data_IF_656461338026
#
_entry.id   IF_656461338026
#
_cell.length_a   1.000
_cell.length_b   1.000
_cell.length_c   1.000
_cell.angle_alpha   90.00
_cell.angle_beta   90.00
_cell.angle_gamma   90.00
#
_symmetry.space_group_name_H-M   'P 1'
#
loop_
_entity.id
_entity.type
_entity.pdbx_description
1 polymer ?
#
# COMPACT_ATOMS: atom_id res chain seq x y z
N UNK A 1 -33.76 19.90 5.46
CA UNK A 1 -33.26 19.05 4.71
C UNK A 1 -33.03 17.83 5.23
N UNK A 2 -33.28 16.96 5.13
CA UNK A 2 -32.71 15.69 5.10
C UNK A 2 -30.85 15.49 4.62
N UNK A 3 -30.02 15.48 5.49
CA UNK A 3 -28.84 15.94 5.24
C UNK A 3 -28.19 14.86 5.05
N UNK A 4 -28.55 13.54 4.97
CA UNK A 4 -28.59 12.16 4.16
C UNK A 4 -28.06 12.33 3.06
N UNK A 5 -28.62 13.17 1.87
CA UNK A 5 -27.96 13.39 0.84
C UNK A 5 -27.73 14.68 0.19
N UNK A 6 -26.46 14.33 -0.06
CA UNK A 6 -25.63 15.73 -0.92
C UNK A 6 -26.43 16.31 -2.03
N UNK A 7 -26.57 17.67 -1.92
CA UNK A 7 -27.64 18.75 -3.23
C UNK A 7 -26.85 18.60 -4.41
N UNK A 8 -27.29 17.66 -5.70
CA UNK A 8 -27.17 17.69 -7.00
C UNK A 8 -27.44 19.38 -7.34
N UNK A 9 -26.41 20.11 -7.17
CA UNK A 9 -26.80 21.40 -7.45
C UNK A 9 -26.71 21.81 -9.35
N UNK A 10 -27.49 22.35 -9.88
CA UNK A 10 -27.43 22.98 -11.66
C UNK A 10 -25.96 22.95 -11.92
N UNK A 11 -25.60 22.01 -13.09
CA UNK A 11 -24.57 22.67 -13.57
C UNK A 11 -24.17 23.78 -14.30
N UNK A 12 -22.79 24.96 -13.87
CA UNK A 12 -22.68 26.00 -13.92
C UNK A 12 -22.27 26.26 -15.75
N UNK A 13 -22.78 26.96 -16.22
CA UNK A 13 -22.21 26.96 -17.63
C UNK A 13 -20.80 27.27 -18.03
N UNK A 14 -19.89 27.24 -19.11
CA UNK A 14 -18.45 27.01 -19.17
C UNK A 14 -18.02 28.37 -18.64
N UNK A 15 -18.79 29.43 -19.14
CA UNK A 15 -18.08 30.64 -18.81
C UNK A 15 -18.05 31.16 -17.34
N UNK A 16 -19.58 30.56 -16.81
CA UNK A 16 -19.59 30.65 -15.34
C UNK A 16 -18.36 29.93 -14.39
N UNK A 17 -18.04 28.83 -14.99
CA UNK A 17 -16.36 27.88 -14.35
C UNK A 17 -15.89 28.97 -14.19
N UNK A 18 -15.23 29.57 -15.78
CA UNK A 18 -14.42 30.15 -16.25
C UNK A 18 -14.07 31.29 -15.70
N UNK A 19 -14.91 32.02 -15.27
CA UNK A 19 -15.44 33.79 -14.29
C UNK A 19 -14.84 33.02 -12.85
N UNK A 20 -15.71 31.91 -12.30
CA UNK A 20 -15.44 31.38 -10.76
C UNK A 20 -13.67 31.04 -10.69
N UNK A 21 -13.29 30.45 -11.65
CA UNK A 21 -11.87 30.32 -11.38
C UNK A 21 -10.92 31.30 -11.61
N UNK A 22 -11.22 32.42 -12.16
CA UNK A 22 -9.81 33.69 -12.79
C UNK A 22 -10.67 34.52 -11.76
N UNK A 23 -11.45 34.34 -10.99
CA UNK A 23 -11.24 35.52 -9.63
C UNK A 23 -9.82 34.79 -9.14
N UNK A 24 -9.11 36.56 -9.23
CA UNK A 24 -7.82 36.92 -8.45
C UNK A 24 -7.16 35.76 -7.20
N UNK A 25 -8.55 36.11 -6.12
CA UNK A 25 -8.56 35.19 -4.72
C UNK A 25 -8.48 33.78 -5.16
N UNK A 26 -9.28 32.92 -6.00
CA UNK A 26 -9.50 31.71 -6.42
C UNK A 26 -8.21 31.55 -7.06
N UNK A 27 -7.99 31.99 -7.98
CA UNK A 27 -6.65 31.66 -8.55
C UNK A 27 -5.44 31.76 -7.77
N UNK A 28 -5.43 32.59 -7.35
CA UNK A 28 -3.61 32.77 -6.43
C UNK A 28 -3.95 31.42 -4.89
N UNK A 29 -5.07 31.03 -4.68
CA UNK A 29 -5.30 30.07 -3.57
C UNK A 29 -4.99 28.55 -4.08
N UNK A 30 -5.42 28.46 -5.39
CA UNK A 30 -5.55 27.10 -6.05
C UNK A 30 -3.50 27.05 -6.64
N UNK A 31 -3.36 28.20 -7.19
CA UNK A 31 -1.97 28.28 -7.58
C UNK A 31 -1.10 27.87 -6.20
N UNK A 32 -1.05 28.77 -5.28
CA UNK A 32 -0.16 28.46 -4.10
C UNK A 32 -0.15 26.59 -3.38
N UNK A 33 -0.70 25.78 -3.79
CA UNK A 33 -1.30 24.09 -3.93
C UNK A 33 -0.30 23.79 -4.96
N UNK A 34 0.16 24.19 -6.01
CA UNK A 34 0.26 23.41 -7.29
C UNK A 34 1.68 23.71 -7.28
N UNK A 35 2.15 24.26 -6.67
CA UNK A 35 3.83 24.39 -6.35
C UNK A 35 4.29 23.20 -6.43
N UNK A 36 5.50 22.76 -6.90
CA UNK A 36 6.32 21.37 -6.80
C UNK A 36 4.90 19.96 -6.81
N UNK A 37 3.49 19.56 -7.75
CA UNK A 37 3.02 18.90 -7.40
C UNK A 37 2.51 19.20 -8.83
N UNK A 38 2.24 17.20 -9.24
CA UNK A 38 1.37 16.65 -10.43
C UNK A 38 -0.18 17.52 -10.03
N UNK A 39 -0.23 18.08 -11.32
CA UNK A 39 -1.30 18.48 -11.80
C UNK A 39 -2.16 17.63 -12.58
N UNK A 40 -3.91 17.36 -12.52
CA UNK A 40 -4.16 16.49 -13.08
C UNK A 40 -5.54 17.41 -13.38
N UNK A 41 -6.03 18.66 -14.19
CA UNK A 41 -6.91 19.07 -14.67
C UNK A 41 -8.25 17.51 -15.28
N UNK A 42 -9.43 18.37 -15.01
CA UNK A 42 -10.15 17.40 -15.87
C UNK A 42 -10.83 18.76 -16.76
N UNK A 43 -11.15 17.63 -17.84
CA UNK A 43 -11.68 18.95 -18.98
C UNK A 43 -13.24 18.47 -19.27
N UNK A 44 -14.39 19.44 -19.85
CA UNK A 44 -15.42 18.91 -20.24
C UNK A 44 -15.69 17.99 -20.96
N UNK A 45 -16.83 17.09 -21.06
CA UNK A 45 -16.69 15.40 -21.56
C UNK A 45 -15.73 14.23 -20.39
N UNK A 46 -15.53 15.01 -19.36
CA UNK A 46 -15.01 13.74 -18.39
C UNK A 46 -13.42 13.14 -18.68
N UNK A 47 -12.79 13.22 -20.01
CA UNK A 47 -11.42 13.06 -19.87
C UNK A 47 -10.31 14.06 -18.79
N UNK A 48 -9.52 13.13 -18.12
CA UNK A 48 -8.22 14.18 -17.67
C UNK A 48 -7.90 14.51 -18.31
N UNK A 49 -6.92 15.87 -18.37
CA UNK A 49 -6.02 15.74 -19.17
C UNK A 49 -4.92 14.67 -18.99
N UNK A 50 -3.44 14.61 -20.27
CA UNK A 50 -2.52 14.04 -19.76
C UNK A 50 -1.79 13.98 -18.56
N UNK A 51 -0.92 13.22 -18.20
CA UNK A 51 -0.14 13.27 -17.24
C UNK A 51 0.98 12.53 -17.45
N UNK A 52 2.31 12.93 -16.85
CA UNK A 52 2.47 14.37 -15.71
C UNK A 52 2.05 15.77 -16.69
N UNK A 53 1.28 16.32 -15.41
CA UNK A 53 1.00 17.44 -15.73
C UNK A 53 1.27 18.39 -14.56
N UNK A 54 2.04 20.06 -14.41
CA UNK A 54 2.22 20.88 -13.55
C UNK A 54 2.12 21.98 -14.51
N UNK A 55 1.97 22.86 -13.28
CA UNK A 55 1.42 24.31 -13.41
C UNK A 55 2.15 25.28 -12.79
N UNK A 56 3.97 25.37 -13.15
CA UNK A 56 4.72 26.01 -12.63
C UNK A 56 4.35 27.76 -12.13
N UNK A 57 3.85 28.57 -13.17
CA UNK A 57 2.93 29.97 -13.33
C UNK A 57 1.67 29.77 -13.47
N UNK A 58 0.74 31.04 -12.49
CA UNK A 58 -0.08 31.23 -12.96
C UNK A 58 -0.83 31.20 -13.82
N UNK A 59 -0.23 31.55 -14.99
CA UNK A 59 -0.50 31.94 -16.08
C UNK A 59 -1.27 30.48 -16.96
N UNK A 60 -0.18 29.11 -16.09
CA UNK A 60 -0.56 27.98 -16.98
C UNK A 60 -2.17 27.16 -16.28
N UNK A 61 -2.67 27.56 -15.16
CA UNK A 61 -4.08 27.72 -14.39
C UNK A 61 -5.34 28.07 -15.22
N UNK A 62 -4.37 29.48 -15.77
CA UNK A 62 -5.72 29.76 -16.34
C UNK A 62 -5.75 29.63 -17.75
N UNK A 63 -4.37 29.10 -18.46
CA UNK A 63 -4.47 27.94 -19.39
C UNK A 63 -5.58 27.12 -19.95
N UNK A 64 -5.71 26.50 -18.70
CA UNK A 64 -6.56 25.19 -18.46
C UNK A 64 -7.70 25.36 -18.03
N UNK A 65 -7.93 26.77 -17.56
CA UNK A 65 -9.65 27.19 -17.11
C UNK A 65 -9.86 27.59 -18.99
N UNK A 66 -9.39 28.10 -19.27
CA UNK A 66 -9.66 28.63 -20.75
C UNK A 66 -9.78 27.26 -21.83
N UNK A 67 -9.27 26.83 -21.57
CA UNK A 67 -9.68 25.30 -22.52
C UNK A 67 -10.12 24.60 -21.57
N UNK A 68 -11.20 25.20 -20.98
CA UNK A 68 -12.71 24.77 -20.33
C UNK A 68 -12.45 23.37 -19.41
N UNK A 69 -11.17 23.81 -18.21
CA UNK A 69 -11.22 22.79 -17.13
C UNK A 69 -12.25 22.99 -15.76
N UNK A 70 -12.79 22.07 -15.70
CA UNK A 70 -13.89 21.71 -14.91
C UNK A 70 -13.50 21.66 -13.11
N UNK A 71 -12.85 20.55 -13.17
CA UNK A 71 -12.18 20.48 -11.84
C UNK A 71 -10.20 20.07 -11.85
N UNK A 72 -10.07 20.28 -10.84
CA UNK A 72 -8.37 20.36 -10.63
C UNK A 72 -7.67 19.34 -9.43
N UNK A 73 -6.73 18.49 -9.77
CA UNK A 73 -6.26 17.45 -8.81
C UNK A 73 -4.85 17.80 -8.66
N UNK A 74 -4.42 17.25 -7.69
CA UNK A 74 -3.04 17.76 -7.31
C UNK A 74 -2.78 16.23 -6.44
N UNK A 75 -0.98 16.30 -6.68
CA UNK A 75 -0.60 15.14 -5.87
C UNK A 75 -0.44 15.09 -4.67
N UNK A 76 -0.69 14.29 -3.98
CA UNK A 76 -0.40 14.69 -2.25
C UNK A 76 1.26 14.83 -2.02
N UNK A 77 2.08 14.12 -2.91
CA UNK A 77 3.48 14.30 -3.17
C UNK A 77 3.87 15.20 -3.74
N UNK A 78 5.12 16.22 -3.43
CA UNK A 78 5.76 17.28 -3.70
C UNK A 78 7.22 16.74 -4.75
N UNK A 79 7.18 17.04 -5.98
CA UNK A 79 7.76 16.23 -6.68
C UNK A 79 9.25 17.67 -7.02
N UNK A 80 10.51 17.50 -7.10
CA UNK A 80 11.38 18.57 -7.70
C UNK A 80 10.99 18.56 -9.04
N UNK A 81 10.73 17.49 -9.95
CA UNK A 81 10.47 18.16 -11.27
C UNK A 81 8.67 17.25 -11.79
N UNK A 82 7.72 17.56 -11.15
CA UNK A 82 6.36 16.42 -11.92
C UNK A 82 6.58 16.01 -12.92
N UNK A 83 7.04 16.78 -13.67
CA UNK A 83 7.20 16.62 -15.71
C UNK A 83 8.06 15.74 -15.84
N UNK A 84 9.00 15.02 -14.85
CA UNK A 84 9.81 13.87 -14.97
C UNK A 84 9.02 12.63 -14.58
N UNK A 85 7.73 12.46 -14.28
CA UNK A 85 7.42 11.14 -13.65
C UNK A 85 6.70 10.51 -14.92
N UNK A 86 6.80 9.10 -14.53
CA UNK A 86 6.47 8.34 -15.58
C UNK A 86 6.10 6.92 -14.72
N UNK A 87 5.13 5.75 -14.89
CA UNK A 87 4.68 4.79 -14.55
C UNK A 87 5.90 3.69 -14.52
N UNK A 88 7.07 3.67 -15.58
CA UNK A 88 8.38 3.25 -15.58
C UNK A 88 9.22 3.32 -14.29
N UNK A 89 9.14 4.37 -13.54
CA UNK A 89 10.29 4.48 -12.68
C UNK A 89 10.35 3.73 -11.27
N UNK A 90 11.38 3.10 -11.36
CA UNK A 90 11.64 2.07 -10.17
C UNK A 90 11.24 3.31 -8.94
N UNK A 91 11.12 2.61 -7.71
CA UNK A 91 10.80 3.28 -6.36
C UNK A 91 12.01 4.03 -5.88
N UNK A 92 12.94 3.64 -6.13
CA UNK A 92 14.38 4.59 -5.84
C UNK A 92 14.49 5.70 -6.70
N UNK A 93 14.35 5.31 -7.90
CA UNK A 93 14.00 6.63 -8.70
C UNK A 93 12.74 7.98 -8.72
N UNK A 94 11.45 7.13 -7.85
CA UNK A 94 10.76 7.89 -7.82
C UNK A 94 11.08 8.74 -6.32
N UNK A 95 11.64 7.86 -5.69
CA UNK A 95 12.18 8.60 -3.92
C UNK A 95 12.68 9.92 -4.21
N UNK A 96 13.82 9.50 -5.25
CA UNK A 96 14.81 10.59 -5.52
C UNK A 96 14.08 12.01 -6.16
N UNK A 97 12.85 11.84 -6.95
CA UNK A 97 12.41 13.20 -7.55
C UNK A 97 11.64 13.67 -5.97
N UNK A 98 11.37 12.88 -5.10
CA UNK A 98 10.27 13.08 -4.41
C UNK A 98 11.00 14.28 -3.27
N UNK A 99 10.50 15.39 -3.00
CA UNK A 99 10.59 16.41 -2.40
C UNK A 99 10.15 16.36 -0.76
N UNK A 100 8.71 15.93 -1.13
CA UNK A 100 8.01 16.05 0.47
C UNK A 100 6.95 15.31 0.10
N UNK A 101 5.55 15.15 1.12
CA UNK A 101 4.14 14.92 0.82
C UNK A 101 3.44 15.36 1.75
N UNK A 102 2.43 16.04 1.78
CA UNK A 102 1.24 16.59 2.61
C UNK A 102 0.87 15.79 2.76
N UNK A 103 -0.06 15.91 4.42
CA UNK A 103 -0.35 14.85 5.01
C UNK A 103 -2.16 15.58 5.09
N UNK A 104 -2.99 14.23 4.32
CA UNK A 104 -4.33 14.65 4.04
C UNK A 104 -5.10 13.57 4.56
N UNK A 105 -5.72 13.67 5.40
CA UNK A 105 -6.89 12.86 6.03
C UNK A 105 -8.26 13.01 4.88
N UNK A 106 -8.54 12.45 4.07
CA UNK A 106 -9.85 12.19 3.34
C UNK A 106 -10.76 11.16 3.93
N UNK A 107 -11.66 11.86 4.39
CA UNK A 107 -13.01 11.43 4.98
C UNK A 107 -14.37 11.84 4.11
N UNK A 108 -15.09 10.73 3.78
CA UNK A 108 -15.84 10.30 3.40
C UNK A 108 -16.83 9.04 3.93
N UNK A 109 -18.04 9.70 4.07
CA UNK A 109 -19.21 9.24 4.48
C UNK A 109 -20.66 8.76 3.35
N UNK A 110 -21.06 7.43 2.97
CA UNK A 110 -21.95 7.24 2.56
C UNK A 110 -23.60 7.73 3.22
N UNK A 111 -23.72 6.97 4.70
CA UNK A 111 -24.70 7.21 5.47
C UNK A 111 -25.08 9.04 5.99
N UNK A 112 -24.11 9.55 5.51
CA UNK A 112 -24.21 11.18 6.36
C UNK A 112 -23.18 12.10 6.18
N UNK A 113 -23.73 13.17 6.61
CA UNK A 113 -22.48 14.24 6.17
C UNK A 113 -22.15 14.59 7.42
N UNK A 114 -22.62 14.78 8.52
CA UNK A 114 -22.78 14.79 10.17
C UNK A 114 -21.18 14.16 10.43
N UNK A 115 -21.77 12.84 9.69
CA UNK A 115 -21.04 11.48 10.40
C UNK A 115 -19.39 11.89 10.10
N UNK A 116 -18.97 12.60 8.73
CA UNK A 116 -17.56 13.24 8.08
C UNK A 116 -17.29 14.48 9.12
N UNK A 117 -18.21 15.64 9.50
CA UNK A 117 -18.06 16.24 10.24
C UNK A 117 -17.36 16.17 11.72
N UNK A 118 -18.26 14.87 12.31
CA UNK A 118 -18.08 14.72 13.48
C UNK A 118 -16.35 14.00 13.48
N UNK A 119 -16.32 13.15 12.79
CA UNK A 119 -14.84 12.55 12.25
C UNK A 119 -13.74 13.46 12.23
N UNK A 120 -13.89 14.42 11.12
CA UNK A 120 -13.12 15.63 10.89
C UNK A 120 -12.58 16.07 12.23
N UNK A 121 -13.81 16.70 13.01
CA UNK A 121 -13.08 17.52 14.29
C UNK A 121 -12.79 16.73 15.39
N UNK A 122 -12.77 15.35 15.27
CA UNK A 122 -12.22 14.63 16.24
C UNK A 122 -10.92 14.05 15.72
N UNK A 123 -10.58 14.38 14.48
CA UNK A 123 -9.03 14.06 13.86
C UNK A 123 -8.55 15.37 13.76
N UNK A 124 -9.16 16.48 14.13
CA UNK A 124 -8.58 18.37 14.75
C UNK A 124 -8.21 17.93 15.41
N UNK A 125 -9.01 17.56 16.50
CA UNK A 125 -8.81 17.39 18.01
C UNK A 125 -7.27 16.62 18.65
N UNK A 126 -7.27 15.59 17.95
CA UNK A 126 -6.37 14.60 17.84
C UNK A 126 -4.76 15.05 17.47
N UNK A 127 -4.97 15.50 16.16
CA UNK A 127 -3.42 16.63 15.64
C UNK A 127 -3.40 17.27 16.59
N UNK A 128 -3.81 18.20 17.28
CA UNK A 128 -3.98 19.53 18.31
C UNK A 128 -3.12 18.68 19.49
N UNK A 129 -3.79 17.39 19.98
CA UNK A 129 -3.51 16.66 21.09
C UNK A 129 -1.75 16.31 20.98
N UNK A 130 -1.56 15.99 19.48
CA UNK A 130 0.18 15.75 19.19
C UNK A 130 0.98 16.87 18.98
N UNK A 131 0.25 18.22 19.13
CA UNK A 131 0.59 19.52 19.00
C UNK A 131 1.09 20.07 17.80
N UNK A 132 0.16 19.74 16.79
CA UNK A 132 0.18 20.07 15.42
C UNK A 132 -1.35 21.39 15.64
N UNK A 133 -0.74 22.29 15.22
CA UNK A 133 -1.63 23.64 15.47
C UNK A 133 -2.07 24.26 14.12
N UNK A 134 -1.48 24.01 13.06
CA UNK A 134 -1.52 23.97 11.64
C UNK A 134 -2.10 23.26 10.78
N UNK A 135 -3.58 23.17 11.44
CA UNK A 135 -4.46 22.39 10.72
C UNK A 135 -5.08 23.39 9.28
N UNK A 136 -5.18 22.48 8.42
CA UNK A 136 -6.15 23.41 7.10
C UNK A 136 -7.55 22.01 7.33
N UNK A 137 -8.63 22.69 6.92
CA UNK A 137 -9.78 21.65 6.45
C UNK A 137 -10.03 22.44 5.25
N UNK A 138 -11.09 20.97 4.59
CA UNK A 138 -11.60 21.79 2.99
C UNK A 138 -13.28 20.88 2.98
N UNK A 139 -13.85 20.99 2.70
CA UNK A 139 -15.08 20.22 2.42
C UNK A 139 -14.38 19.80 0.86
N UNK A 140 -15.08 18.45 0.46
CA UNK A 140 -14.02 17.67 -0.88
C UNK A 140 -14.97 17.99 -1.92
N UNK A 141 -16.30 18.58 -2.04
CA UNK A 141 -16.95 18.99 -3.07
C UNK A 141 -18.55 17.76 -3.10
N UNK A 142 -18.18 17.16 -2.33
CA UNK A 142 -19.32 15.60 -2.25
C UNK A 142 -19.77 15.91 -0.32
N UNK A 143 -19.76 14.39 0.12
CA UNK A 143 -20.13 13.73 1.25
C UNK A 143 -18.74 13.95 2.23
N UNK A 144 -17.39 14.43 1.63
CA UNK A 144 -16.49 14.16 2.83
C UNK A 144 -15.64 15.67 3.24
N UNK A 145 -14.52 15.63 4.11
CA UNK A 145 -14.27 16.39 4.60
C UNK A 145 -12.90 15.83 4.53
N UNK A 146 -11.48 17.03 4.17
CA UNK A 146 -10.06 16.39 3.94
C UNK A 146 -9.72 17.43 5.42
N UNK A 147 -9.22 16.83 6.26
CA UNK A 147 -8.30 17.60 7.05
C UNK A 147 -6.86 17.69 6.79
N UNK A 148 -6.22 18.41 6.80
CA UNK A 148 -4.86 18.64 6.39
C UNK A 148 -3.83 19.30 7.07
N UNK A 149 -2.69 18.87 7.11
CA UNK A 149 -1.09 19.11 7.53
C UNK A 149 -0.11 19.07 6.54
N UNK A 150 0.85 20.43 6.53
CA UNK A 150 1.89 20.57 5.50
C UNK A 150 2.89 19.87 5.60
N UNK A 151 3.27 19.42 4.38
CA UNK A 151 4.88 18.87 4.38
C UNK A 151 5.67 19.39 5.45
N UNK A 152 5.26 20.79 5.30
CA UNK A 152 7.05 21.78 6.26
C UNK A 152 6.52 21.78 7.63
N UNK A 153 5.37 21.32 8.32
CA UNK A 153 5.34 20.93 9.58
C UNK A 153 6.16 19.11 10.25
N UNK A 154 6.62 18.57 9.15
CA UNK A 154 7.10 17.31 9.66
C UNK A 154 8.88 17.75 9.48
N UNK A 155 9.65 16.84 10.41
CA UNK A 155 10.62 17.31 10.56
C UNK A 155 11.41 16.63 9.33
N UNK A 156 13.02 17.14 8.74
CA UNK A 156 13.58 16.32 7.67
C UNK A 156 13.83 15.10 7.59
N UNK A 157 14.35 14.95 8.74
CA UNK A 157 14.30 13.35 9.09
C UNK A 157 14.61 13.25 10.54
N UNK A 158 14.00 11.45 10.45
CA UNK A 158 13.61 10.51 11.70
C UNK A 158 15.06 9.36 11.67
N UNK A 159 15.75 8.95 12.83
CA UNK A 159 16.96 8.00 12.85
C UNK A 159 18.01 8.20 11.24
N UNK A 160 18.59 9.71 10.87
CA UNK A 160 19.31 9.77 9.68
C UNK A 160 18.05 9.47 8.32
N UNK A 161 16.98 8.95 8.37
CA UNK A 161 15.99 8.57 6.97
C UNK A 161 15.72 9.89 6.80
N UNK A 162 15.45 10.62 5.59
CA UNK A 162 14.36 12.03 5.25
C UNK A 162 13.30 11.24 5.70
N UNK A 163 12.01 12.03 5.83
CA UNK A 163 10.29 11.81 5.81
C UNK A 163 9.74 11.96 4.39
N UNK A 164 10.80 12.51 3.77
CA UNK A 164 10.43 12.52 1.98
C UNK A 164 10.63 11.04 1.52
N UNK A 165 11.12 9.92 1.71
CA UNK A 165 11.26 8.71 1.59
C UNK A 165 10.45 8.19 2.26
N UNK A 166 9.96 8.34 3.19
CA UNK A 166 9.17 7.48 4.20
C UNK A 166 7.84 7.10 3.46
N UNK A 167 6.84 7.48 2.45
CA UNK A 167 6.27 7.59 1.89
C UNK A 167 6.07 6.47 0.51
N UNK A 168 4.70 5.77 1.20
CA UNK A 168 3.63 5.91 1.50
C UNK A 168 3.31 5.64 2.91
N UNK A 169 4.21 4.45 3.51
CA UNK A 169 4.13 4.19 4.57
C UNK A 169 4.03 4.57 5.52
N UNK A 170 4.83 6.00 6.04
CA UNK A 170 4.52 6.52 7.37
C UNK A 170 2.65 7.06 6.86
N UNK A 171 2.55 7.86 6.19
CA UNK A 171 1.35 8.52 6.08
C UNK A 171 0.19 7.28 6.43
N UNK A 172 0.31 6.28 5.62
CA UNK A 172 -0.61 5.35 5.70
C UNK A 172 -0.63 4.90 7.60
N UNK A 173 0.56 4.52 7.92
CA UNK A 173 0.52 4.47 9.47
C UNK A 173 0.04 4.83 10.28
N UNK A 174 0.26 6.25 10.00
CA UNK A 174 -0.15 7.88 10.41
C UNK A 174 -2.60 7.81 10.67
N UNK A 175 -2.16 7.62 9.34
CA UNK A 175 -3.67 7.39 9.35
C UNK A 175 -4.62 6.07 10.41
N UNK A 176 -4.00 5.19 10.24
CA UNK A 176 -3.84 4.09 10.96
C UNK A 176 -4.03 4.25 12.46
N UNK A 177 -3.14 5.03 13.10
CA UNK A 177 -2.93 5.20 14.36
C UNK A 177 -3.84 6.27 14.67
N UNK A 178 -4.25 7.31 14.25
CA UNK A 178 -5.19 8.45 14.46
C UNK A 178 -6.71 7.77 14.33
N UNK A 179 -6.92 6.94 13.47
CA UNK A 179 -8.22 6.53 13.87
C UNK A 179 -7.93 5.01 14.76
N UNK A 180 -6.93 4.58 15.63
CA UNK A 180 -6.79 4.00 16.61
C UNK A 180 -7.45 5.15 18.13
N UNK A 181 -7.43 6.16 17.83
CA UNK A 181 -7.05 6.77 18.70
C UNK A 181 -8.44 8.05 19.54
N UNK A 182 -8.96 7.92 17.51
CA UNK A 182 -10.42 8.14 18.04
C UNK A 182 -11.04 7.19 18.04
N UNK A 183 -10.92 5.88 17.77
CA UNK A 183 -12.40 5.37 17.41
C UNK A 183 -13.65 5.17 18.64
N UNK A 184 -12.57 5.03 19.61
CA UNK A 184 -13.89 4.49 20.84
C UNK A 184 -14.48 6.15 20.84
N UNK A 185 -14.11 7.60 21.33
CA UNK A 185 -15.02 8.54 20.87
C UNK A 185 -15.90 8.83 19.88
N UNK A 186 -15.51 8.34 19.06
CA UNK A 186 -16.07 8.21 17.39
C UNK A 186 -17.28 7.58 17.61
N UNK A 187 -16.99 6.10 17.99
CA UNK A 187 -18.45 5.30 17.99
C UNK A 187 -19.33 5.85 19.45
N UNK A 188 -18.73 6.37 20.06
CA UNK A 188 -19.87 7.30 21.23
C UNK A 188 -20.76 8.12 20.22
N UNK A 189 -20.05 9.02 19.91
CA UNK A 189 -20.43 9.98 18.57
C UNK A 189 -21.63 9.84 18.21
N UNK A 190 -21.03 8.62 17.45
CA UNK A 190 -21.81 8.11 16.44
C UNK A 190 -23.38 7.50 16.42
N UNK A 191 -23.10 6.97 17.78
CA UNK A 191 -24.44 6.55 18.34
C UNK A 191 -25.03 7.72 19.35
N UNK A 192 -24.99 9.33 19.70
CA UNK A 192 -25.53 9.78 20.40
C UNK A 192 -26.15 10.65 19.19
N UNK A 193 -25.45 10.68 17.54
CA UNK A 193 -26.18 11.26 16.76
C UNK A 193 -27.74 10.56 16.36
N UNK A 194 -27.03 9.18 16.18
CA UNK A 194 -28.31 8.29 15.81
C UNK A 194 -28.16 6.61 16.53
N UNK A 195 -29.04 6.33 18.13
CA UNK A 195 -28.88 4.99 18.08
C UNK A 195 -29.38 3.91 17.41
N UNK A 196 -29.87 4.10 16.36
CA UNK A 196 -30.05 3.13 14.87
C UNK A 196 -28.84 2.56 14.38
N UNK A 197 -27.48 3.82 14.32
CA UNK A 197 -26.16 3.32 13.71
C UNK A 197 -25.54 2.25 14.15
N UNK A 198 -25.51 2.08 15.77
CA UNK A 198 -25.02 0.99 16.30
C UNK A 198 -25.37 -0.58 15.69
N UNK A 199 -26.14 -0.74 14.92
CA UNK A 199 -26.41 -2.13 13.68
C UNK A 199 -25.14 -2.07 12.79
N UNK A 200 -25.06 -1.16 12.07
CA UNK A 200 -24.16 -1.00 10.89
C UNK A 200 -23.16 -0.88 11.57
N UNK A 201 -22.15 -0.75 12.63
CA UNK A 201 -21.19 -0.93 13.55
C UNK A 201 -20.81 -2.02 14.02
N UNK A 202 -21.63 -2.78 13.95
CA UNK A 202 -21.22 -4.41 14.19
C UNK A 202 -20.57 -4.90 13.04
N UNK A 203 -19.63 -5.86 13.42
CA UNK A 203 -19.51 -7.02 12.52
C UNK A 203 -19.56 -8.28 12.58
N UNK A 204 -20.40 -8.76 11.44
CA UNK A 204 -21.05 -9.97 12.11
C UNK A 204 -19.81 -11.27 12.81
N UNK A 205 -20.27 -11.51 14.31
CA UNK A 205 -19.46 -12.42 14.64
C UNK A 205 -18.63 -11.24 15.78
N UNK A 206 -18.11 -10.61 15.76
CA UNK A 206 -17.86 -9.49 16.31
C UNK A 206 -18.41 -8.64 17.69
N UNK A 207 -18.01 -8.99 18.52
CA UNK A 207 -19.03 -8.23 19.56
C UNK A 207 -18.39 -6.65 20.02
N UNK A 208 -17.55 -6.06 19.00
CA UNK A 208 -16.84 -4.65 19.16
C UNK A 208 -17.46 -3.85 17.92
N UNK A 209 -17.79 -2.38 18.30
CA UNK A 209 -18.76 -1.75 17.29
C UNK A 209 -17.31 -0.99 16.91
N UNK A 210 -17.43 -0.98 15.59
CA UNK A 210 -16.13 -0.46 14.81
C UNK A 210 -17.13 0.73 13.45
N UNK A 211 -16.76 2.08 14.17
CA UNK A 211 -17.51 3.09 13.27
C UNK A 211 -16.81 2.98 11.87
N UNK A 212 -15.87 2.54 11.71
CA UNK A 212 -15.23 2.19 9.95
C UNK A 212 -15.53 2.07 9.36
N UNK A 213 -16.86 1.28 9.52
CA UNK A 213 -17.90 0.08 8.98
C UNK A 213 -18.81 1.42 7.92
N UNK A 214 -18.83 2.56 8.06
CA UNK A 214 -19.82 3.60 7.73
C UNK A 214 -19.04 5.01 7.67
N UNK A 215 -17.96 5.14 7.97
CA UNK A 215 -16.87 6.23 7.65
C UNK A 215 -15.73 5.50 7.03
N UNK A 216 -15.23 6.55 5.94
CA UNK A 216 -13.95 5.81 5.34
C UNK A 216 -13.16 7.54 5.87
N UNK A 217 -12.23 6.61 6.20
CA UNK A 217 -10.97 7.47 6.60
C UNK A 217 -9.26 6.54 5.81
N UNK A 218 -9.50 7.40 4.57
CA UNK A 218 -8.93 6.79 3.15
C UNK A 218 -7.04 6.19 3.71
N UNK A 219 -6.86 5.19 4.07
CA UNK A 219 -5.76 4.67 4.39
C UNK A 219 -4.98 4.06 3.36
N UNK A 220 -5.04 3.79 2.48
CA UNK A 220 -4.22 2.84 0.56
C UNK A 220 -4.20 3.98 0.11
N UNK A 221 -3.15 4.94 0.34
CA UNK A 221 -2.53 5.97 -0.35
C UNK A 221 -1.28 5.48 -1.33
N UNK A 222 -1.71 5.33 -2.32
CA UNK A 222 -0.97 4.48 -3.24
C UNK A 222 0.68 6.06 -4.14
N UNK A 223 1.11 5.80 -4.96
CA UNK A 223 2.23 6.30 -5.66
C UNK A 223 1.40 7.27 -6.59
N UNK A 224 1.88 8.53 -6.57
CA UNK A 224 1.05 9.37 -7.38
C UNK A 224 -0.46 10.22 -6.85
N UNK A 225 -0.77 9.92 -5.37
CA UNK A 225 -1.76 9.92 -5.23
C UNK A 225 -2.44 11.04 -5.30
N UNK A 226 -3.83 11.61 -5.99
CA UNK A 226 -4.09 12.55 -6.20
C UNK A 226 -5.27 13.02 -5.33
N UNK A 227 -5.48 14.45 -4.85
CA UNK A 227 -7.00 14.78 -4.19
C UNK A 227 -7.34 16.40 -4.92
N UNK A 228 -8.59 16.51 -4.58
CA UNK A 228 -9.13 17.29 -5.20
C UNK A 228 -8.62 18.68 -4.75
N UNK A 229 -8.18 19.91 -5.64
CA UNK A 229 -7.57 20.82 -5.14
C UNK A 229 -8.80 22.10 -4.35
N UNK A 230 -8.20 22.76 -3.49
CA UNK A 230 -9.06 23.64 -2.78
C UNK A 230 -9.33 24.94 -4.30
N UNK A 231 -10.85 25.25 -3.55
CA UNK A 231 -11.48 25.86 -4.49
C UNK A 231 -12.29 25.15 -5.77
N UNK A 232 -11.42 23.50 -6.32
CA UNK A 232 -12.23 23.29 -7.35
C UNK A 232 -13.68 22.70 -7.64
N UNK A 233 -14.15 22.72 -8.42
CA UNK A 233 -15.52 22.45 -8.79
C UNK A 233 -15.81 20.58 -8.43
N UNK A 234 -16.56 19.85 -8.06
CA UNK A 234 -16.79 18.32 -7.99
C UNK A 234 -17.81 18.23 -9.18
N UNK A 235 -17.68 17.65 -10.05
CA UNK A 235 -18.68 17.38 -11.27
C UNK A 235 -20.02 16.85 -11.25
N UNK A 236 -19.95 15.90 -9.82
CA UNK A 236 -20.73 15.44 -9.49
C UNK A 236 -22.12 16.00 -8.62
N UNK A 237 -21.90 16.75 -8.14
CA UNK A 237 -22.72 18.07 -7.25
C UNK A 237 -22.49 19.07 -7.69
N UNK A 238 -21.73 19.75 -8.28
CA UNK A 238 -21.06 21.03 -8.77
C UNK A 238 -20.77 21.87 -8.02
N UNK A 239 -20.81 21.59 -6.21
CA UNK A 239 -19.99 22.54 -5.29
C UNK A 239 -18.81 22.17 -5.49
N UNK A 240 -18.46 23.26 -5.02
CA UNK A 240 -16.57 23.81 -4.66
C UNK A 240 -15.91 23.00 -3.67
N UNK A 241 -15.14 22.35 -3.51
CA UNK A 241 -13.95 22.06 -2.22
C UNK A 241 -13.99 22.97 -2.05
N UNK A 242 -14.85 23.84 -1.00
CA UNK A 242 -14.31 25.09 -0.09
C UNK A 242 -13.30 24.36 0.93
N UNK A 243 -11.99 25.15 1.23
CA UNK A 243 -11.39 25.13 2.52
C UNK A 243 -12.60 25.87 3.62
N UNK A 244 -12.42 25.39 4.86
CA UNK A 244 -13.13 25.71 5.51
C UNK A 244 -12.24 26.23 7.19
N UNK A 245 -13.01 26.80 7.92
CA UNK A 245 -12.05 27.19 9.02
C UNK A 245 -12.28 25.82 10.22
N UNK A 246 -10.85 25.24 10.89
CA UNK A 246 -11.23 24.33 11.78
C UNK A 246 -11.77 24.45 12.98
N UNK A 247 -12.34 25.32 13.47
CA UNK A 247 -13.74 25.57 14.56
C UNK A 247 -15.25 25.36 13.84
N UNK A 248 -15.05 25.82 12.77
CA UNK A 248 -16.33 26.11 11.83
C UNK A 248 -16.83 24.78 10.85
N UNK A 249 -16.23 23.52 11.37
CA UNK A 249 -16.39 22.33 10.67
C UNK A 249 -17.82 21.45 10.93
N UNK A 250 -18.21 21.73 12.05
CA UNK A 250 -19.61 21.35 12.43
C UNK A 250 -20.57 22.42 11.36
N UNK A 251 -20.58 23.62 11.75
CA UNK A 251 -21.45 24.66 11.28
C UNK A 251 -21.70 24.82 9.50
N UNK A 252 -20.35 24.21 8.64
CA UNK A 252 -20.44 24.36 7.64
C UNK A 252 -21.85 23.48 6.94
N UNK A 253 -22.34 24.50 6.06
CA UNK A 253 -23.40 23.67 4.78
C UNK A 253 -23.23 23.78 3.69
N UNK A 254 -24.14 22.95 2.82
CA UNK A 254 -23.36 22.68 1.19
C UNK A 254 -23.65 23.78 0.64
N UNK A 255 -24.64 24.64 0.93
CA UNK A 255 -24.76 25.76 0.07
C UNK A 255 -23.67 26.68 0.55
N UNK A 256 -23.09 26.78 1.38
CA UNK A 256 -21.62 27.51 1.84
C UNK A 256 -21.09 27.46 0.35
N UNK A 257 -20.56 26.03 0.17
CA UNK A 257 -19.87 25.74 -1.15
C UNK A 257 -20.37 25.59 -2.73
N UNK A 258 -21.67 26.25 -2.65
CA UNK A 258 -21.87 27.34 -3.91
C UNK A 258 -21.04 28.00 -4.74
N UNK A 259 -20.62 27.91 -5.86
CA UNK A 259 -19.76 28.45 -6.10
C UNK A 259 -20.13 30.31 -6.48
N UNK A 260 -21.16 30.84 -6.51
CA UNK A 260 -21.54 31.96 -6.47
C UNK A 260 -21.59 32.41 -4.81
N UNK A 261 -21.16 32.21 -3.53
CA UNK A 261 -21.09 32.25 -2.46
C UNK A 261 -19.85 32.19 -1.45
N UNK A 262 -19.12 31.34 -2.63
CA UNK A 262 -17.54 30.84 -2.34
C UNK A 262 -16.60 32.23 -2.40
N UNK A 263 -15.86 32.94 -1.38
CA UNK A 263 -15.33 33.72 -1.67
C UNK A 263 -13.87 34.03 -1.70
N UNK A 264 -13.60 33.11 -1.53
CA UNK A 264 -11.71 32.55 -1.59
C UNK A 264 -10.91 33.40 -0.69
N UNK A 265 -11.28 33.19 0.49
CA UNK A 265 -10.71 34.11 1.94
C UNK A 265 -9.78 33.06 2.91
N UNK A 266 -9.80 31.58 2.34
CA UNK A 266 -9.21 30.50 3.22
C UNK A 266 -8.22 30.13 2.51
N UNK A 267 -7.32 30.16 3.25
CA UNK A 267 -6.30 29.40 2.93
C UNK A 267 -6.05 28.21 3.02
N UNK A 268 -5.38 26.78 2.20
CA UNK A 268 -4.73 25.10 2.44
C UNK A 268 -3.84 25.24 2.33
N UNK A 269 -3.52 24.18 3.26
CA UNK A 269 -2.01 24.05 3.75
C UNK A 269 -1.05 25.20 3.93
N UNK A 270 -1.62 26.54 3.59
CA UNK A 270 -0.58 27.75 3.37
C UNK A 270 0.14 28.16 4.98
N UNK A 271 -0.26 27.44 6.38
CA UNK A 271 0.15 27.87 7.25
C UNK A 271 1.07 26.47 8.03
N UNK A 272 2.11 26.51 8.73
CA UNK A 272 2.78 25.73 9.03
C UNK A 272 4.03 26.24 10.74
N UNK A 273 4.33 25.14 11.48
CA UNK A 273 5.30 25.50 12.03
C UNK A 273 6.36 24.42 12.13
N UNK A 274 7.83 24.53 11.93
CA UNK A 274 8.68 23.59 11.29
C UNK A 274 8.61 22.30 12.83
N UNK A 275 8.56 21.29 12.55
CA UNK A 275 8.76 19.95 13.41
C UNK A 275 7.62 20.01 14.32
N UNK A 276 6.34 20.43 14.10
CA UNK A 276 4.96 20.51 15.36
C UNK A 276 4.62 19.20 14.80
N UNK A 277 4.68 18.31 13.56
CA UNK A 277 4.30 16.81 13.68
C UNK A 277 5.48 15.95 14.07
N UNK A 278 6.01 16.22 14.92
CA UNK A 278 7.20 15.41 15.19
C UNK A 278 6.68 14.65 16.33
N UNK A 279 6.02 14.49 17.66
CA UNK A 279 5.01 14.17 18.14
C UNK A 279 4.54 12.68 17.76
N UNK A 280 3.42 13.43 16.30
CA UNK A 280 2.69 11.93 15.90
C UNK A 280 3.32 11.48 15.38
N UNK A 281 4.67 11.66 14.50
CA UNK A 281 5.45 11.10 14.06
C UNK A 281 6.54 9.78 14.45
N UNK A 282 6.36 10.37 15.97
CA UNK A 282 7.23 8.83 16.80
C UNK A 282 6.51 7.82 17.50
N UNK A 283 4.87 8.47 17.92
CA UNK A 283 3.98 7.43 18.30
C UNK A 283 3.31 6.99 17.28
N UNK A 284 3.38 7.01 15.35
CA UNK A 284 3.18 6.26 15.03
C UNK A 284 3.89 5.04 14.81
N UNK A 285 4.95 5.63 14.73
CA UNK A 285 6.28 4.48 14.45
C UNK A 285 6.08 3.54 15.48
N UNK A 286 6.15 4.03 16.62
CA UNK A 286 6.02 2.64 18.13
C UNK A 286 4.45 2.19 17.86
N UNK A 287 3.59 2.71 17.32
CA UNK A 287 2.50 2.04 16.89
C UNK A 287 2.84 0.85 16.10
N UNK A 288 3.46 1.49 15.03
CA UNK A 288 3.25 0.80 14.04
C UNK A 288 4.12 -0.69 14.39
N UNK A 289 5.26 -0.36 15.08
CA UNK A 289 6.36 -1.57 15.63
C UNK A 289 5.30 -2.47 16.22
N UNK A 290 4.64 -2.19 16.92
CA UNK A 290 3.66 -2.52 17.99
C UNK A 290 2.96 -3.57 17.07
N UNK A 291 1.75 -2.57 15.79
CA UNK A 291 1.00 -3.33 15.01
C UNK A 291 1.84 -4.63 14.51
N UNK A 292 2.90 -4.80 13.99
CA UNK A 292 4.16 -5.86 13.03
C UNK A 292 4.19 -6.54 14.00
N UNK A 293 4.45 -6.30 15.50
CA UNK A 293 4.94 -7.35 16.20
C UNK A 293 3.63 -8.31 16.61
N UNK A 294 2.19 -7.60 16.75
CA UNK A 294 1.22 -8.41 17.38
C UNK A 294 0.80 -9.41 15.85
N UNK A 295 0.86 -9.02 14.56
CA UNK A 295 0.76 -9.11 13.29
C UNK A 295 1.40 -10.67 13.40
N UNK A 296 2.70 -10.44 13.74
CA UNK A 296 4.11 -11.46 14.04
C UNK A 296 3.52 -12.42 14.75
N UNK A 297 2.71 -12.57 16.30
CA UNK A 297 2.71 -12.87 16.84
C UNK A 297 1.40 -13.94 16.23
N UNK A 298 0.17 -13.25 15.91
CA UNK A 298 -0.60 -14.06 15.04
C UNK A 298 -0.55 -14.81 14.07
N UNK A 299 0.98 -14.56 13.58
CA UNK A 299 1.11 -15.32 12.27
C UNK A 299 1.69 -16.98 12.93
N UNK A 300 2.52 -16.55 14.00
CA UNK A 300 3.21 -17.60 14.64
C UNK A 300 2.08 -18.59 15.51
N UNK A 301 0.64 -17.88 16.05
CA UNK A 301 -0.08 -18.84 16.85
C UNK A 301 -1.20 -18.93 15.93
N UNK A 302 -1.34 -18.48 14.72
CA UNK A 302 -1.89 -19.39 13.48
C UNK A 302 -0.89 -21.08 13.74
N UNK A 303 -1.46 -22.04 14.23
CA UNK A 303 -0.62 -23.08 14.11
C UNK A 303 -0.08 -23.20 12.05
N UNK A 304 0.99 -23.49 12.23
CA UNK A 304 1.96 -23.88 11.09
C UNK A 304 0.65 -24.27 10.08
N UNK A 305 0.16 -24.18 8.84
CA UNK A 305 -0.46 -24.17 7.81
C UNK A 305 0.30 -25.70 7.01
N UNK A 306 1.55 -26.29 8.28
CA UNK A 306 2.17 -27.24 7.76
C UNK A 306 2.41 -28.04 9.46
N UNK A 307 1.69 -27.52 10.17
CA UNK A 307 1.89 -28.50 11.31
C UNK A 307 1.32 -29.48 11.27
N UNK A 308 1.76 -30.80 11.25
CA UNK A 308 1.33 -32.23 10.62
C UNK A 308 1.28 -32.63 9.48
N UNK A 309 2.14 -31.69 8.55
CA UNK A 309 2.32 -31.82 6.44
C UNK A 309 3.83 -31.77 6.97
N UNK A 310 4.42 -33.43 6.97
CA UNK A 310 5.84 -33.67 6.84
C UNK A 310 5.43 -33.83 4.87
N UNK A 311 6.34 -32.70 4.63
CA UNK A 311 6.54 -32.92 2.92
C UNK A 311 8.18 -34.04 2.98
N UNK A 312 8.43 -35.05 2.98
CA UNK A 312 9.27 -35.86 2.87
C UNK A 312 9.60 -35.96 1.51
N UNK A 313 10.68 -34.49 1.39
CA UNK A 313 11.61 -34.16 0.16
C UNK A 313 12.06 -35.56 -0.38
N UNK A 314 12.31 -35.58 -1.68
CA UNK A 314 12.81 -36.85 -2.63
C UNK A 314 13.92 -37.79 -1.97
N UNK A 315 14.61 -36.73 -0.67
CA UNK A 315 16.50 -36.85 -0.58
C UNK A 315 16.53 -35.84 0.86
N UNK A 316 17.58 -36.89 0.86
CA UNK A 316 17.79 -36.20 2.49
C UNK A 316 18.21 -34.82 2.31
N UNK A 317 18.18 -33.99 3.38
CA UNK A 317 18.14 -33.00 3.47
C UNK A 317 19.61 -32.23 3.13
N UNK A 318 20.38 -31.54 1.87
CA UNK A 318 21.31 -31.19 1.38
C UNK A 318 21.93 -30.05 2.33
N UNK A 319 23.03 -30.01 3.16
CA UNK A 319 23.41 -28.54 3.62
C UNK A 319 24.15 -27.89 2.87
N UNK A 320 24.04 -26.43 3.37
CA UNK A 320 23.95 -25.18 2.93
C UNK A 320 25.58 -25.05 2.84
N UNK A 321 26.66 -25.99 2.99
CA UNK A 321 28.12 -25.78 2.53
C UNK A 321 28.74 -26.09 1.09
N UNK A 322 27.14 -26.96 1.02
CA UNK A 322 27.09 -28.03 -0.84
C UNK A 322 26.19 -26.83 -1.88
N UNK A 323 25.55 -25.55 -1.18
CA UNK A 323 25.20 -24.84 -1.99
C UNK A 323 26.16 -24.45 -3.26
N UNK A 324 25.73 -23.71 -4.61
CA UNK A 324 26.22 -23.34 -5.58
C UNK A 324 26.14 -21.95 -5.40
N UNK A 325 27.24 -21.25 -5.70
CA UNK A 325 27.38 -19.78 -5.75
C UNK A 325 26.69 -19.00 -5.86
N UNK A 326 25.53 -19.08 -7.08
CA UNK A 326 24.29 -18.25 -7.22
C UNK A 326 23.16 -18.46 -6.62
N UNK A 327 22.87 -19.60 -5.60
CA UNK A 327 21.93 -19.55 -4.69
C UNK A 327 23.21 -18.57 -2.99
N UNK A 328 23.97 -18.72 -2.83
CA UNK A 328 24.40 -18.02 -1.53
C UNK A 328 24.63 -17.00 -2.37
N UNK A 329 24.89 -16.13 -2.90
CA UNK A 329 25.08 -14.85 -3.28
C UNK A 329 23.28 -14.40 -3.23
N UNK A 330 22.46 -15.28 -4.02
CA UNK A 330 21.05 -14.81 -3.11
C UNK A 330 21.07 -14.52 -1.79
N UNK A 331 21.22 -15.57 -1.30
CA UNK A 331 21.46 -15.98 0.59
C UNK A 331 21.96 -14.67 1.23
N UNK A 332 22.74 -13.84 0.38
CA UNK A 332 23.40 -12.85 1.11
C UNK A 332 22.43 -11.63 0.68
N UNK A 333 20.94 -11.60 -0.22
CA UNK A 333 20.60 -11.00 0.15
C UNK A 333 20.58 -10.07 -1.69
N UNK A 334 18.98 -9.73 -2.04
CA UNK A 334 19.00 -9.47 -3.59
C UNK A 334 18.80 -7.91 -3.86
N UNK A 335 19.41 -6.59 -4.81
CA UNK A 335 18.80 -5.35 -5.15
C UNK A 335 17.72 -5.77 -5.90
N UNK A 336 17.43 -6.47 -6.85
CA UNK A 336 16.65 -6.60 -7.13
C UNK A 336 16.01 -8.25 -7.70
N UNK A 337 14.79 -8.17 -7.77
CA UNK A 337 14.29 -9.51 -8.43
C UNK A 337 14.07 -10.46 -7.02
N UNK A 338 13.47 -10.09 -5.94
CA UNK A 338 13.51 -10.63 -4.81
C UNK A 338 11.81 -11.87 -4.73
N UNK A 339 10.46 -11.63 -5.54
CA UNK A 339 9.89 -12.08 -6.13
C UNK A 339 10.62 -13.67 -6.93
N UNK A 340 11.44 -12.93 -7.56
CA UNK A 340 12.37 -14.20 -8.52
C UNK A 340 12.90 -15.28 -7.71
N UNK A 341 13.64 -14.60 -6.34
CA UNK A 341 14.65 -14.74 -5.37
C UNK A 341 13.73 -15.68 -4.61
N UNK A 342 13.10 -15.75 -3.95
CA UNK A 342 11.63 -16.31 -3.53
C UNK A 342 11.05 -17.21 -4.23
N UNK A 343 10.96 -17.15 -5.39
CA UNK A 343 10.54 -18.62 -6.19
C UNK A 343 11.54 -19.49 -6.67
N UNK A 344 13.16 -19.12 -7.23
CA UNK A 344 13.87 -19.78 -6.74
C UNK A 344 14.58 -20.87 -5.59
N UNK A 345 14.27 -20.03 -4.32
CA UNK A 345 14.67 -20.55 -3.31
C UNK A 345 13.65 -21.40 -2.72
N UNK A 346 12.23 -21.58 -3.18
CA UNK A 346 11.58 -22.31 -1.84
C UNK A 346 11.68 -23.51 -3.17
N UNK A 347 12.05 -23.61 -4.28
CA UNK A 347 12.00 -25.24 -5.72
C UNK A 347 13.31 -25.20 -5.30
N UNK A 348 14.45 -24.77 -5.05
CA UNK A 348 15.97 -24.95 -4.50
C UNK A 348 16.04 -25.85 -3.19
N UNK A 349 15.24 -25.48 -2.37
CA UNK A 349 15.51 -26.02 -1.05
C UNK A 349 14.11 -27.07 -0.97
N UNK A 350 13.06 -27.19 -1.61
CA UNK A 350 12.16 -28.37 -1.54
C UNK A 350 12.75 -29.39 -2.25
N UNK A 351 13.65 -29.40 -3.18
CA UNK A 351 14.28 -29.93 -4.43
C UNK A 351 15.67 -30.92 -3.33
N UNK A 352 16.07 -30.06 -2.66
CA UNK A 352 17.05 -30.35 -1.76
C UNK A 352 16.74 -31.15 0.13
N UNK A 353 15.72 -31.38 -0.28
CA UNK A 353 15.12 -32.09 1.08
C UNK A 353 14.83 -31.37 2.09
N UNK A 354 14.77 -29.62 1.95
CA UNK A 354 14.48 -29.03 3.04
C UNK A 354 13.28 -29.18 3.69
N UNK A 355 12.53 -29.27 4.79
CA UNK A 355 11.31 -29.18 5.60
C UNK A 355 10.38 -27.45 4.90
N UNK A 356 8.88 -27.88 5.09
CA UNK A 356 8.22 -26.56 5.00
C UNK A 356 8.69 -25.59 5.99
N UNK A 357 8.81 -25.61 7.15
CA UNK A 357 9.10 -24.96 8.13
C UNK A 357 10.54 -24.48 8.04
N UNK A 358 11.69 -25.26 7.85
CA UNK A 358 13.07 -24.69 7.73
C UNK A 358 12.82 -23.58 6.81
N UNK A 359 12.09 -23.62 5.78
CA UNK A 359 12.36 -22.83 4.67
C UNK A 359 11.44 -21.83 4.83
N UNK A 360 10.63 -21.76 5.53
CA UNK A 360 9.64 -20.34 5.92
C UNK A 360 10.58 -19.96 6.50
N UNK A 361 11.26 -20.12 7.65
CA UNK A 361 12.30 -19.82 9.09
C UNK A 361 13.77 -18.88 7.70
N UNK A 362 13.90 -19.79 7.06
CA UNK A 362 15.05 -19.19 6.41
C UNK A 362 14.64 -18.16 5.57
N UNK A 363 13.34 -18.47 4.82
CA UNK A 363 13.37 -17.40 3.80
C UNK A 363 12.57 -16.07 4.55
N UNK A 364 12.26 -15.98 5.75
CA UNK A 364 11.79 -14.60 6.51
C UNK A 364 13.56 -14.50 6.59
N UNK A 365 14.43 -15.04 7.83
CA UNK A 365 15.28 -14.40 7.78
C UNK A 365 16.20 -13.34 7.19
N UNK A 366 16.19 -14.62 5.96
CA UNK A 366 16.89 -14.01 4.37
C UNK A 366 16.17 -12.24 3.91
N UNK A 367 14.68 -12.64 4.08
CA UNK A 367 14.04 -11.45 3.68
C UNK A 367 14.46 -9.97 4.61
N UNK A 368 15.05 -9.98 5.75
CA UNK A 368 15.05 -9.33 6.57
C UNK A 368 16.48 -8.23 5.96
N UNK A 369 17.59 -9.61 5.38
CA UNK A 369 18.51 -8.97 4.29
C UNK A 369 18.96 -8.26 3.50
N UNK A 370 17.53 -7.97 3.18
CA UNK A 370 17.32 -7.22 1.56
C UNK A 370 16.65 -5.99 2.07
N UNK A 371 17.59 -4.60 1.43
CA UNK A 371 16.86 -3.48 1.63
C UNK A 371 15.57 -2.81 1.63
N UNK A 372 14.57 -3.65 0.70
CA UNK A 372 13.57 -3.38 0.89
C UNK A 372 12.28 -5.09 1.22
N UNK A 373 12.83 -5.43 2.06
CA UNK A 373 11.88 -6.79 2.57
C UNK A 373 10.01 -6.38 1.85
N UNK A 374 9.85 -8.11 1.18
CA UNK A 374 8.57 -8.13 0.71
C UNK A 374 7.79 -9.05 1.45
N UNK A 375 6.58 -8.25 1.86
CA UNK A 375 5.44 -8.81 2.96
C UNK A 375 5.67 -9.83 3.39
N UNK A 376 5.77 -10.53 4.37
CA UNK A 376 5.98 -11.63 4.81
C UNK A 376 4.83 -13.01 4.63
N UNK A 377 3.23 -12.37 4.08
CA UNK A 377 2.07 -12.75 3.84
C UNK A 377 2.29 -13.38 2.14
N UNK A 378 3.21 -12.72 1.38
CA UNK A 378 3.44 -13.16 0.41
C UNK A 378 4.54 -14.29 0.15
N UNK A 379 5.75 -13.98 1.10
CA UNK A 379 6.39 -15.76 1.06
C UNK A 379 5.75 -17.00 1.56
N UNK A 380 4.78 -16.92 2.67
CA UNK A 380 4.09 -17.65 3.11
C UNK A 380 3.00 -18.35 1.75
N UNK A 381 2.37 -17.27 1.39
CA UNK A 381 1.63 -17.80 -0.04
C UNK A 381 1.92 -18.04 -0.65
N UNK A 382 3.05 -18.10 -1.18
CA UNK A 382 3.93 -18.67 -2.53
C UNK A 382 4.36 -19.89 -1.87
N UNK A 383 4.83 -20.48 -0.54
CA UNK A 383 5.44 -21.51 -0.06
C UNK A 383 3.80 -22.59 0.27
N UNK A 384 3.31 -21.94 0.50
CA UNK A 384 1.93 -22.65 0.75
C UNK A 384 1.68 -23.32 -0.70
N UNK A 385 1.57 -22.55 -1.72
CA UNK A 385 1.49 -22.68 -3.38
C UNK A 385 2.33 -23.68 -3.73
N UNK A 386 3.50 -23.70 -3.29
CA UNK A 386 4.17 -24.40 -3.60
C UNK A 386 4.27 -26.33 -2.91
N UNK A 387 3.94 -26.04 -1.85
CA UNK A 387 3.64 -27.04 -1.02
C UNK A 387 2.17 -27.90 -1.74
N UNK A 388 1.32 -27.40 -2.14
CA UNK A 388 0.18 -28.04 -2.70
C UNK A 388 0.60 -29.22 -3.80
N UNK A 389 1.92 -29.15 -4.30
CA UNK A 389 2.45 -29.98 -5.84
C UNK A 389 2.65 -31.34 -5.32
N UNK A 390 2.30 -32.22 -5.81
CA UNK A 390 2.93 -33.41 -5.37
C UNK A 390 4.19 -34.22 -5.50
N UNK A 391 4.81 -33.41 -6.22
CA UNK A 391 6.28 -33.31 -6.67
C UNK A 391 7.08 -32.26 -6.12
N UNK A 392 8.33 -32.09 -6.07
CA UNK A 392 9.37 -30.21 -5.83
C UNK A 392 9.37 -30.19 -7.40
N UNK A 393 9.19 -29.09 -7.57
CA UNK A 393 9.90 -28.30 -9.25
C UNK A 393 10.64 -27.81 -8.75
N UNK A 394 11.74 -28.43 -10.33
CA UNK A 394 13.40 -27.50 -10.23
C UNK A 394 13.44 -26.49 -9.87
N UNK A 395 14.47 -25.62 -9.16
CA UNK A 395 14.69 -24.28 -9.36
C UNK A 395 15.00 -23.80 -11.24
N UNK A 396 15.18 -22.38 -11.98
CA UNK A 396 15.28 -22.13 -12.97
C UNK A 396 16.57 -22.43 -13.41
N UNK A 397 17.04 -23.24 -14.58
CA UNK A 397 18.45 -23.45 -14.94
C UNK A 397 19.12 -21.95 -15.11
N UNK A 398 20.33 -22.36 -14.78
CA UNK A 398 21.14 -21.39 -14.72
C UNK A 398 21.48 -20.27 -16.09
N UNK A 399 21.33 -20.90 -17.11
CA UNK A 399 21.25 -20.78 -18.33
C UNK A 399 19.89 -19.69 -18.64
N UNK A 400 18.81 -20.35 -18.25
CA UNK A 400 17.64 -19.00 -18.48
C UNK A 400 18.19 -17.70 -17.93
N UNK A 401 17.65 -16.77 -19.26
CA UNK A 401 18.05 -15.06 -19.20
C UNK A 401 17.07 -14.86 -18.26
N UNK A 402 15.94 -14.85 -17.83
CA UNK A 402 14.94 -14.16 -17.12
C UNK A 402 15.13 -14.43 -15.53
N UNK A 403 16.59 -14.84 -14.74
CA UNK A 403 16.46 -15.54 -13.95
C UNK A 403 18.22 -15.09 -13.23
N UNK A 404 19.02 -15.95 -12.75
CA UNK A 404 20.25 -15.66 -12.57
C UNK A 404 21.13 -14.73 -12.73
N UNK A 405 21.12 -14.97 -14.32
CA UNK A 405 21.84 -13.33 -14.95
C UNK A 405 21.58 -12.44 -14.88
N UNK A 406 20.07 -12.36 -14.95
CA UNK A 406 19.58 -10.86 -15.31
C UNK A 406 19.74 -10.09 -13.90
N UNK A 407 19.62 -11.52 -12.88
CA UNK A 407 19.48 -10.73 -11.14
C UNK A 407 21.03 -10.72 -10.80
N UNK A 408 21.78 -11.16 -11.89
CA UNK A 408 23.37 -10.15 -11.34
C UNK A 408 23.52 -11.68 -10.22
N UNK A 409 23.20 -12.45 -9.94
CA UNK A 409 23.99 -13.41 -8.58
C UNK A 409 24.50 -14.53 -9.37
N UNK A 410 24.51 -14.96 -10.45
CA UNK A 410 25.25 -16.02 -11.74
C UNK A 410 27.15 -15.40 -11.13
N UNK A 411 28.25 -16.50 -10.05
CA UNK A 411 29.08 -16.10 -9.98
C UNK A 411 29.84 -17.42 -10.32
N UNK A 412 30.03 -18.13 -11.34
CA UNK A 412 30.22 -19.97 -11.68
C UNK A 412 31.58 -19.60 -11.25
N UNK A 413 31.73 -20.92 -10.71
CA UNK A 413 33.00 -21.54 -9.89
C UNK A 413 33.59 -22.77 -10.96
N UNK A 414 34.29 -23.63 -10.67
CA UNK A 414 34.97 -24.81 -11.59
C UNK A 414 34.10 -25.83 -11.23
N UNK A 415 33.16 -25.85 -10.92
CA UNK A 415 32.29 -27.00 -11.12
C UNK A 415 30.71 -26.57 -11.73
N UNK A 416 30.41 -25.14 -11.61
CA UNK A 416 29.46 -24.86 -12.79
C UNK A 416 29.54 -25.36 -14.01
N UNK A 417 30.76 -25.24 -14.95
CA UNK A 417 30.00 -25.61 -16.28
C UNK A 417 29.64 -26.95 -16.51
N UNK A 418 29.60 -28.07 -15.52
CA UNK A 418 29.30 -29.02 -15.60
C UNK A 418 27.70 -29.75 -15.32
N UNK A 419 27.10 -28.43 -14.77
CA UNK A 419 26.08 -28.03 -14.55
C UNK A 419 25.56 -27.37 -14.12
N UNK A 420 24.26 -27.52 -15.60
CA UNK A 420 23.13 -26.55 -15.74
C UNK A 420 22.14 -26.15 -14.67
N UNK A 421 21.55 -26.73 -13.54
CA UNK A 421 20.28 -26.81 -12.73
C UNK A 421 20.98 -26.12 -11.01
N UNK A 422 20.78 -24.96 -10.43
CA UNK A 422 21.45 -25.27 -8.97
C UNK A 422 21.07 -26.29 -8.23
N UNK A 423 20.19 -26.72 -8.13
CA UNK A 423 19.57 -28.33 -7.39
C UNK A 423 20.70 -29.60 -7.55
N UNK A 424 20.21 -29.86 -8.82
CA UNK A 424 21.59 -30.86 -9.30
C UNK A 424 22.75 -30.76 -8.84
N UNK A 425 23.42 -29.40 -9.23
CA UNK A 425 24.93 -29.06 -8.63
C UNK A 425 24.74 -29.48 -7.22
N UNK A 426 23.94 -28.66 -6.15
CA UNK A 426 24.56 -28.97 -4.46
C UNK A 426 24.01 -30.52 -4.55
N UNK A 427 23.12 -31.67 -5.00
CA UNK A 427 22.63 -32.59 -5.06
C UNK A 427 24.26 -33.88 -5.10
N UNK A 428 24.97 -33.22 -6.25
CA UNK A 428 25.95 -34.03 -6.69
C UNK A 428 27.11 -33.76 -5.92
N UNK A 429 27.20 -32.68 -5.13
CA UNK A 429 28.36 -31.98 -4.80
C UNK A 429 28.56 -32.63 -3.23
N UNK A 430 27.05 -33.02 -2.49
CA UNK A 430 26.51 -33.61 -1.42
C UNK A 430 26.58 -35.18 -1.41
N UNK A 431 27.07 -35.70 -2.91
CA UNK A 431 26.75 -36.65 -2.78
C UNK A 431 25.53 -37.98 -2.38
N UNK A 432 24.98 -37.13 -2.52
CA UNK A 432 23.31 -37.58 -2.30
C UNK A 432 22.65 -38.56 -3.31
N UNK A 433 23.98 -39.46 -4.22
CA UNK A 433 23.24 -39.82 -5.30
C UNK A 433 24.25 -41.44 -5.42
N UNK A 434 24.43 -42.10 -4.43
CA UNK A 434 25.07 -43.55 -4.28
C UNK A 434 24.44 -44.04 -2.94
N UNK A 435 23.50 -45.15 -3.09
CA UNK A 435 23.31 -46.56 -2.49
C UNK A 435 22.36 -47.27 -2.69
N UNK A 436 22.07 -47.60 -4.15
CA UNK A 436 21.39 -48.70 -4.73
C UNK A 436 22.09 -50.12 -4.48
N UNK A 437 22.35 -50.51 -3.26
CA UNK A 437 23.17 -51.70 -3.51
C UNK A 437 23.04 -52.30 -2.16
N UNK A 438 21.70 -52.84 -1.63
CA UNK A 438 21.58 -54.29 -0.22
C UNK A 438 20.45 -54.59 -0.56
N UNK A 439 20.99 -55.95 -1.08
CA UNK A 439 20.72 -57.26 -1.78
C UNK A 439 20.05 -57.53 -0.85
N UNK A 440 18.58 -57.78 -0.56
CA UNK A 440 17.64 -58.60 -0.05
C UNK A 440 17.05 -59.51 -1.03
N UNK A 441 17.46 -60.51 -0.99
CA UNK A 441 16.93 -61.70 -1.44
C UNK A 441 15.71 -62.07 -1.26
N UNK A 442 14.84 -62.11 -2.57
CA UNK A 442 13.68 -62.80 -2.85
C UNK A 442 13.39 -63.94 -2.27
N UNK A 443 12.78 -64.32 -1.51
CA UNK A 443 12.14 -66.38 -1.48
C UNK A 443 12.12 -66.18 -2.74
N UNK A 444 11.71 -67.41 -3.73
CA UNK A 444 10.83 -67.91 -4.22
C UNK A 444 9.37 -68.43 -3.68
N UNK A 445 8.68 -67.72 -4.18
CA UNK A 445 6.93 -68.44 -3.95
C UNK A 445 7.09 -69.51 -4.60
N UNK A 446 6.17 -70.89 -4.36
CA UNK A 446 5.78 -71.70 -5.13
C UNK A 446 4.40 -71.53 -5.94
N UNK A 447 4.94 -72.09 -7.28
CA UNK A 447 3.56 -71.45 -8.21
C UNK A 447 2.29 -72.67 -8.63
N UNK A 448 1.62 -72.35 -7.83
CA UNK A 448 0.05 -72.82 -7.72
C UNK A 448 -0.68 -72.95 -9.13
N UNK A 449 -0.28 -74.12 -9.94
CA UNK A 449 -1.26 -74.11 -11.22
C UNK A 449 -3.04 -74.28 -10.93
N UNK A 450 -3.59 -73.68 -10.85
CA UNK A 450 -5.23 -73.39 -11.31
C UNK A 450 -5.52 -74.18 -12.64
N UNK A 451 -5.31 -75.17 -12.88
CA UNK A 451 -6.07 -76.34 -13.68
C UNK A 451 -7.66 -74.92 -13.90
N UNK A 452 -8.13 -74.62 -15.32
CA UNK A 452 -9.59 -74.68 -15.62
C UNK A 452 -10.40 -75.71 -16.46
N UNK A 453 -11.37 -76.62 -15.19
CA UNK A 453 -11.86 -77.36 -15.48
C UNK A 453 -13.18 -77.32 -16.14
N UNK A 454 -13.48 -77.37 -17.67
CA UNK A 454 -14.75 -77.39 -18.08
C UNK A 454 -15.65 -78.23 -17.74
N UNK A 455 -16.68 -78.05 -17.12
CA UNK A 455 -18.00 -78.98 -17.56
C UNK A 455 -19.40 -78.39 -18.17
N UNK A 456 -19.72 -78.96 -18.81
CA UNK A 456 -21.09 -79.31 -19.40
C UNK A 456 -21.76 -79.26 -18.05
N UNK A 457 -23.75 -79.01 -17.71
CA UNK A 457 -24.07 -78.96 -19.00
C UNK A 457 -25.13 -77.20 -18.65
#
# INVERSE_FOLDING_TARGET
>A
MDEKTVPIMDRPTPEQIKQYYLRPEILKHMFSICHNKEIAPRFDASFYGKRPASAPFMGDLEYMVKQKATSFHGSVELWKNPMALSSELKKIELDSLRSGWDFILDIDCDEGFEYARVTAMLLVSALEAFGINNISAKFSGSRGIHVAVSHKSFPEKINGVPISRMYPELPRNMVGFLRSVIKKKLTEKFIEIDASVASLLKEDGVDELNPYNIIDVEENWGVRHLFRLPYSFNEKTWLVSKPIQKDKIVDFRYDDARYDKVKGDIGFLQSWEEDEASTLVLETMDWADKQEEIKEKMQKNKKSAYEGKRFDGPLAKVEDTYFPPCIVNILNGVEDGRKRAIFILINFFMTCGWGLREIEEELLEWNKRNQDPIKTVYISTQLNYASQREKPIMPPNCQNKGYYKDMKVCVPNAFCPKILNPATYAIKKAGVFDKGKNKKKIPKKPVTKNKKEVKKD
#
